data_IF_514289195516
#
_entry.id   IF_514289195516
#
_cell.length_a   1.000
_cell.length_b   1.000
_cell.length_c   1.000
_cell.angle_alpha   90.00
_cell.angle_beta   90.00
_cell.angle_gamma   90.00
#
_symmetry.space_group_name_H-M   'P 1'
#
loop_
_entity.id
_entity.type
_entity.pdbx_description
1 polymer ?
#
# COMPACT_ATOMS: atom_id res chain seq x y z
N UNK A 1 29.52 6.07 17.25
CA UNK A 1 28.70 4.55 17.37
C UNK A 1 27.11 5.00 17.08
N UNK A 2 26.20 4.15 15.93
CA UNK A 2 24.90 4.56 16.19
C UNK A 2 24.22 3.95 17.08
N UNK A 3 23.53 4.70 17.80
CA UNK A 3 22.50 4.30 19.05
C UNK A 3 20.98 3.79 17.63
N UNK A 4 21.26 3.00 17.59
CA UNK A 4 19.80 2.17 17.07
C UNK A 4 18.91 2.29 18.22
N UNK A 5 17.73 3.43 17.91
CA UNK A 5 16.74 3.47 18.77
C UNK A 5 16.16 2.07 18.93
N UNK A 6 15.94 1.43 19.88
CA UNK A 6 15.06 -0.38 20.22
C UNK A 6 13.62 0.79 21.19
N UNK A 7 12.78 -0.22 20.17
CA UNK A 7 11.20 0.23 20.88
C UNK A 7 10.75 -0.75 21.49
N UNK A 8 10.11 -0.48 22.71
CA UNK A 8 9.10 -1.88 23.21
C UNK A 8 7.85 -1.71 22.93
N UNK A 9 7.14 -2.69 22.46
CA UNK A 9 5.62 -2.64 21.57
C UNK A 9 4.94 -2.26 22.95
N UNK A 10 4.12 -1.57 22.78
CA UNK A 10 2.94 -1.69 23.93
C UNK A 10 1.89 -2.09 23.28
N UNK A 11 1.41 -1.89 22.30
CA UNK A 11 0.27 -2.33 22.05
C UNK A 11 0.33 -2.84 20.55
N UNK A 12 -0.96 -3.43 20.21
CA UNK A 12 -0.48 -3.85 18.11
C UNK A 12 -2.08 -4.41 18.13
N UNK A 13 -2.45 -3.58 16.74
CA UNK A 13 -4.34 -3.57 16.07
C UNK A 13 -3.48 -3.94 14.45
N UNK A 14 -4.57 -4.41 14.10
CA UNK A 14 -4.88 -4.31 12.48
C UNK A 14 -6.34 -4.47 12.08
N UNK A 15 -6.25 -4.02 10.70
CA UNK A 15 -7.94 -4.01 10.49
C UNK A 15 -7.45 -4.61 8.49
N UNK A 16 -8.46 -4.87 8.51
CA UNK A 16 -8.46 -5.30 6.54
C UNK A 16 -9.87 -4.35 6.38
N UNK A 17 -8.94 -3.88 4.98
CA UNK A 17 -9.67 -2.82 4.24
C UNK A 17 -10.09 -2.81 2.72
N UNK A 18 -10.78 -2.30 2.48
CA UNK A 18 -11.39 -2.81 0.69
C UNK A 18 -11.59 -1.21 0.16
N UNK A 19 -10.86 -0.62 -0.32
CA UNK A 19 -10.70 1.01 -1.20
C UNK A 19 -11.54 0.51 -2.08
N UNK A 20 -12.25 1.55 -3.23
CA UNK A 20 -12.93 1.33 -4.60
C UNK A 20 -12.47 2.14 -5.10
N UNK A 21 -12.08 2.18 -6.24
CA UNK A 21 -11.81 3.23 -7.36
C UNK A 21 -12.20 2.99 -8.42
N UNK A 22 -12.97 3.90 -9.43
CA UNK A 22 -13.44 3.97 -10.54
C UNK A 22 -12.78 3.21 -11.71
N UNK A 23 -11.63 3.38 -11.99
CA UNK A 23 -10.96 2.40 -12.41
C UNK A 23 -9.20 1.95 -12.25
N UNK A 24 -8.33 1.53 -12.73
CA UNK A 24 -7.14 0.57 -12.57
C UNK A 24 -6.13 2.03 -12.54
N UNK A 25 -6.37 2.83 -12.96
CA UNK A 25 -5.45 4.45 -13.18
C UNK A 25 -5.22 4.94 -12.18
N UNK A 26 -6.92 4.93 -11.25
CA UNK A 26 -6.59 5.59 -10.33
C UNK A 26 -5.99 4.67 -8.86
N UNK A 27 -5.78 3.42 -8.96
CA UNK A 27 -5.18 2.74 -8.10
C UNK A 27 -3.73 3.00 -8.47
N UNK A 28 -3.47 3.29 -9.32
CA UNK A 28 -1.69 3.77 -9.69
C UNK A 28 -1.21 4.67 -8.75
N UNK A 29 -2.72 5.80 -9.29
CA UNK A 29 -1.88 7.15 -8.86
C UNK A 29 -2.19 7.33 -7.31
N UNK A 30 -3.32 6.86 -6.63
CA UNK A 30 -3.23 6.74 -5.06
C UNK A 30 -1.95 5.53 -4.44
N UNK A 31 -1.23 5.11 -5.30
CA UNK A 31 -0.13 4.22 -4.66
C UNK A 31 0.57 4.93 -4.81
N UNK A 32 0.85 6.00 -5.72
CA UNK A 32 1.71 6.72 -5.99
C UNK A 32 1.88 7.90 -4.69
N UNK A 33 0.58 8.46 -4.50
CA UNK A 33 0.39 9.49 -3.38
C UNK A 33 0.60 8.74 -2.23
N UNK A 34 0.66 7.89 -1.87
CA UNK A 34 0.61 7.25 -0.54
C UNK A 34 2.00 7.03 -0.33
N UNK A 35 3.04 6.41 -1.56
CA UNK A 35 3.95 6.66 -1.32
C UNK A 35 4.46 4.69 -1.17
N UNK A 36 3.48 4.06 -1.03
CA UNK A 36 3.74 2.82 -1.06
C UNK A 36 3.95 1.93 -2.01
N UNK A 37 4.66 2.47 -3.12
CA UNK A 37 4.61 1.67 -4.54
C UNK A 37 6.34 1.80 -4.80
N UNK A 38 7.04 1.09 -3.62
CA UNK A 38 8.09 0.91 -3.44
C UNK A 38 8.75 -0.40 -4.89
N UNK A 39 7.95 -0.62 -5.03
CA UNK A 39 8.34 -1.82 -6.16
C UNK A 39 8.92 -1.66 -7.40
N UNK A 40 8.62 -0.28 -7.89
CA UNK A 40 9.25 -0.30 -9.29
C UNK A 40 9.31 1.41 -9.84
N UNK A 41 10.92 1.93 -10.07
CA UNK A 41 11.48 3.19 -10.26
C UNK A 41 10.99 3.09 -12.03
N UNK A 42 10.71 1.76 -12.78
CA UNK A 42 10.74 1.90 -13.90
C UNK A 42 9.43 2.91 -14.63
N UNK A 43 9.92 3.65 -15.50
CA UNK A 43 8.35 4.31 -16.31
C UNK A 43 7.63 3.22 -17.19
N UNK A 44 6.97 3.13 -17.03
CA UNK A 44 5.97 2.59 -17.61
C UNK A 44 5.75 2.83 -19.14
N UNK A 45 5.53 1.79 -20.65
CA UNK A 45 5.67 2.13 -21.77
C UNK A 45 3.53 2.33 -22.04
N UNK A 46 2.94 2.75 -22.48
CA UNK A 46 1.94 2.95 -22.71
C UNK A 46 1.46 1.71 -23.04
N UNK A 47 2.08 0.79 -23.28
CA UNK A 47 1.49 -0.65 -23.59
C UNK A 47 1.34 -1.56 -22.68
N UNK A 48 2.19 -1.05 -21.65
CA UNK A 48 2.32 -1.90 -19.88
C UNK A 48 1.13 -1.60 -19.28
N UNK A 49 0.92 -0.06 -19.39
CA UNK A 49 -0.29 0.26 -18.32
C UNK A 49 -1.51 0.10 -19.18
N UNK A 50 -1.80 0.14 -21.04
CA UNK A 50 -2.73 -0.74 -21.06
C UNK A 50 -2.94 -2.30 -20.37
N UNK A 51 -2.41 -3.34 -20.70
CA UNK A 51 -2.28 -4.59 -20.06
C UNK A 51 -2.59 -4.31 -18.89
N UNK A 52 -1.48 -3.38 -17.87
CA UNK A 52 -2.46 -3.46 -16.15
C UNK A 52 -3.42 -3.51 -16.35
N UNK A 53 -3.88 -2.19 -16.73
CA UNK A 53 -5.51 -1.73 -16.36
C UNK A 53 -6.33 -2.75 -17.23
N UNK A 54 -6.38 -3.81 -17.85
CA UNK A 54 -7.12 -4.96 -18.71
C UNK A 54 -7.12 -5.49 -17.97
N UNK A 55 -5.84 -6.28 -17.18
CA UNK A 55 -5.36 -7.37 -16.31
C UNK A 55 -6.46 -7.35 -15.16
N UNK A 56 -6.05 -6.16 -14.58
CA UNK A 56 -6.80 -5.35 -12.86
C UNK A 56 -8.05 -5.72 -13.09
N UNK A 57 -8.81 -4.76 -14.17
CA UNK A 57 -10.26 -4.61 -13.96
C UNK A 57 -10.52 -6.20 -14.36
N UNK A 58 -10.16 -7.30 -14.81
CA UNK A 58 -10.95 -8.75 -15.29
C UNK A 58 -10.55 -9.03 -13.56
N UNK A 59 -8.91 -8.91 -12.73
CA UNK A 59 -9.00 -9.39 -11.70
C UNK A 59 -10.12 -9.05 -10.31
N UNK A 60 -10.34 -7.44 -10.79
CA UNK A 60 -10.64 -7.28 -9.44
C UNK A 60 -11.85 -6.31 -9.43
N UNK A 61 -12.49 -6.12 -10.93
CA UNK A 61 -13.90 -5.63 -10.72
C UNK A 61 -14.82 -6.00 -9.62
N UNK A 62 -15.74 -5.12 -9.23
CA UNK A 62 -16.67 -5.17 -8.64
C UNK A 62 -17.40 -3.88 -8.91
N UNK A 63 -18.69 -3.60 -7.90
CA UNK A 63 -19.49 -3.08 -7.88
C UNK A 63 -19.70 -1.63 -7.87
N UNK A 64 -18.49 -0.91 -7.96
CA UNK A 64 -18.37 0.62 -7.59
C UNK A 64 -16.81 0.84 -8.49
N UNK A 65 -16.36 -0.67 -9.85
CA UNK A 65 -15.17 0.10 -10.15
C UNK A 65 -14.21 -1.45 -9.58
N UNK A 66 -13.20 -0.86 -9.86
CA UNK A 66 -12.20 -1.76 -9.55
C UNK A 66 -11.54 -2.07 -7.50
N UNK A 67 -11.72 -2.76 -6.92
CA UNK A 67 -10.90 -3.01 -5.69
C UNK A 67 -9.27 -3.27 -5.28
N UNK A 68 -8.64 -2.33 -4.31
CA UNK A 68 -7.35 -2.61 -3.38
C UNK A 68 -7.83 -2.75 -2.16
N UNK A 69 -7.64 -4.32 -1.92
CA UNK A 69 -7.22 -4.29 -0.32
C UNK A 69 -6.16 -4.41 0.53
N UNK A 70 -6.06 -3.66 1.55
CA UNK A 70 -4.76 -3.57 2.23
C UNK A 70 -4.93 -3.75 3.07
N UNK A 71 -3.93 -4.24 4.68
CA UNK A 71 -3.89 -4.72 6.05
C UNK A 71 -3.18 -4.14 6.92
N UNK A 72 -3.54 -2.63 7.16
CA UNK A 72 -2.43 -2.07 8.05
C UNK A 72 -2.09 -2.96 9.37
N UNK A 73 -0.93 -2.30 9.93
CA UNK A 73 -0.74 -2.96 10.69
C UNK A 73 -0.21 -1.51 11.87
N UNK A 74 -0.72 -1.74 13.09
CA UNK A 74 -0.81 -0.45 14.26
C UNK A 74 -0.07 -1.09 15.03
N UNK A 75 1.32 -0.14 15.31
CA UNK A 75 1.80 -0.33 16.72
C UNK A 75 2.47 0.81 17.68
N UNK A 76 2.07 0.64 18.77
CA UNK A 76 1.94 1.87 19.76
C UNK A 76 3.65 1.15 20.55
N UNK A 77 4.89 2.29 20.45
CA UNK A 77 5.78 1.53 20.67
C UNK A 77 6.16 2.68 21.77
N UNK A 78 7.11 2.33 23.00
CA UNK A 78 7.65 3.27 23.53
C UNK A 78 9.35 2.93 23.22
N UNK A 79 10.07 4.19 23.05
CA UNK A 79 11.73 4.14 23.16
C UNK A 79 12.15 2.91 24.74
N UNK A 80 12.74 2.14 24.09
CA UNK A 80 13.61 1.39 25.23
C UNK A 80 14.66 2.33 26.03
N UNK A 81 14.31 2.77 26.61
CA UNK A 81 15.89 3.15 28.01
C UNK A 81 16.86 2.65 27.64
N UNK A 82 18.12 2.98 26.52
CA UNK A 82 19.59 2.06 26.87
C UNK A 82 19.44 2.38 28.61
N UNK A 83 19.87 1.40 29.19
CA UNK A 83 20.42 1.39 30.76
C UNK A 83 22.09 1.47 30.69
#
# INVERSE_FOLDING_TARGET
>A
GYTSACYTVLDTDQSCETLWFEHPLAVLQHLRQTGVNAIGSKSWTRRQLHQFCSEYEKLYAGAKGVQLTYHPMYFIGRPTQAL
#
